data_IF_631270020586
#
_entry.id   IF_631270020586
#
_cell.length_a   1.000
_cell.length_b   1.000
_cell.length_c   1.000
_cell.angle_alpha   90.00
_cell.angle_beta   90.00
_cell.angle_gamma   90.00
#
_symmetry.space_group_name_H-M   'P 1'
#
loop_
_entity.id
_entity.type
_entity.pdbx_description
1 polymer ?
#
# COMPACT_ATOMS: atom_id res chain seq x y z
N UNK A 1 -34.48 -2.47 13.01
CA UNK A 1 -33.56 -1.64 13.74
C UNK A 1 -33.92 -0.37 13.49
N UNK A 2 -33.67 0.60 14.64
CA UNK A 2 -33.92 1.54 14.31
C UNK A 2 -33.16 2.57 13.29
N UNK A 3 -33.39 3.05 12.46
CA UNK A 3 -32.43 3.88 12.03
C UNK A 3 -31.44 4.99 12.62
N UNK A 4 -32.00 5.43 13.71
CA UNK A 4 -31.40 6.41 14.25
C UNK A 4 -30.17 5.45 15.37
N UNK A 5 -30.25 3.90 15.72
CA UNK A 5 -29.72 3.15 16.15
C UNK A 5 -28.36 2.94 15.52
N UNK A 6 -28.59 2.76 14.02
CA UNK A 6 -27.57 2.28 13.16
C UNK A 6 -26.63 4.02 12.91
N UNK A 7 -27.55 4.66 12.64
CA UNK A 7 -26.70 6.25 12.54
C UNK A 7 -25.66 6.50 13.36
N UNK A 8 -26.25 6.28 15.42
CA UNK A 8 -25.66 6.11 16.12
C UNK A 8 -24.19 5.75 16.48
N UNK A 9 -24.45 4.06 15.90
CA UNK A 9 -23.18 3.42 15.44
C UNK A 9 -22.23 3.36 15.11
N UNK A 10 -22.94 4.17 12.97
CA UNK A 10 -21.88 4.71 12.29
C UNK A 10 -20.99 5.97 13.51
N UNK A 11 -21.06 6.39 13.44
CA UNK A 11 -20.91 7.64 14.00
C UNK A 11 -19.45 7.25 15.33
N UNK A 12 -20.03 6.82 15.93
CA UNK A 12 -18.83 6.05 16.89
C UNK A 12 -17.61 5.54 16.43
N UNK A 13 -18.75 4.39 15.49
CA UNK A 13 -17.18 3.86 14.80
C UNK A 13 -16.51 4.29 13.84
N UNK A 14 -16.88 5.53 13.12
CA UNK A 14 -15.93 6.40 12.26
C UNK A 14 -15.23 7.48 13.34
N UNK A 15 -15.82 7.36 14.07
CA UNK A 15 -14.98 8.49 15.58
C UNK A 15 -14.29 7.22 15.59
N UNK A 16 -13.84 6.26 16.04
CA UNK A 16 -13.40 5.38 16.22
C UNK A 16 -11.95 5.02 15.64
N UNK A 17 -12.43 4.81 14.41
CA UNK A 17 -11.12 4.85 13.10
C UNK A 17 -10.52 6.25 13.15
N UNK A 18 -10.95 7.38 13.10
CA UNK A 18 -10.20 8.81 13.18
C UNK A 18 -9.26 8.78 14.41
N UNK A 19 -9.71 8.49 15.61
CA UNK A 19 -9.07 8.54 16.92
C UNK A 19 -7.90 7.28 16.54
N UNK A 20 -8.12 6.26 16.18
CA UNK A 20 -6.92 5.01 16.07
C UNK A 20 -6.22 5.61 15.00
N UNK A 21 -6.96 5.87 13.57
CA UNK A 21 -5.79 6.22 12.43
C UNK A 21 -4.83 7.75 12.71
N UNK A 22 -5.05 8.43 13.92
CA UNK A 22 -4.65 9.64 14.34
C UNK A 22 -3.76 9.19 15.50
N UNK A 23 -3.57 8.36 15.89
CA UNK A 23 -2.93 7.94 17.09
C UNK A 23 -1.34 6.99 16.42
N UNK A 24 -2.01 6.41 15.17
CA UNK A 24 -1.33 5.28 14.33
C UNK A 24 -0.20 6.18 13.77
N UNK A 25 -0.96 6.90 13.53
CA UNK A 25 0.40 8.34 12.61
C UNK A 25 -0.49 8.46 11.15
N UNK A 26 0.50 9.29 9.84
CA UNK A 26 0.17 9.49 8.78
C UNK A 26 0.34 8.55 7.74
N UNK A 27 1.09 7.39 8.24
CA UNK A 27 1.30 6.01 7.20
C UNK A 27 0.53 5.00 7.37
N UNK A 28 -0.75 5.55 8.14
CA UNK A 28 -2.16 4.41 8.03
C UNK A 28 -2.44 4.55 7.39
N UNK A 29 -2.81 5.42 5.94
CA UNK A 29 -3.72 5.49 4.17
C UNK A 29 -2.50 5.29 3.46
N UNK A 30 -1.38 5.81 3.60
CA UNK A 30 -0.25 5.98 2.23
C UNK A 30 -0.22 5.44 1.70
N UNK A 31 1.21 5.35 0.35
CA UNK A 31 0.86 4.23 -0.09
C UNK A 31 2.05 3.22 0.69
N UNK A 32 0.98 1.92 0.43
CA UNK A 32 1.30 0.96 1.15
C UNK A 32 1.91 -0.32 0.81
N UNK A 33 2.79 -1.46 1.70
CA UNK A 33 2.60 -2.74 1.06
C UNK A 33 1.47 -3.66 1.09
N UNK A 34 1.82 -4.74 0.19
CA UNK A 34 0.46 -5.46 -0.47
C UNK A 34 -0.34 -5.91 1.35
N UNK A 35 0.40 -6.00 2.56
CA UNK A 35 0.06 -6.22 3.20
C UNK A 35 -0.64 -5.28 3.92
N UNK A 36 0.09 -3.94 3.84
CA UNK A 36 -0.90 -2.79 4.52
C UNK A 36 -2.55 -2.53 4.16
N UNK A 37 -2.28 -2.76 2.85
CA UNK A 37 -3.83 -3.34 2.02
C UNK A 37 -4.41 -3.92 2.50
N UNK A 38 -4.18 -5.14 2.01
CA UNK A 38 -4.91 -6.43 3.05
C UNK A 38 -5.64 -6.06 4.58
N UNK A 39 -4.98 -5.36 5.53
CA UNK A 39 -5.55 -4.98 6.99
C UNK A 39 -6.43 -3.74 6.79
N UNK A 40 -5.98 -2.56 5.71
CA UNK A 40 -6.90 -2.04 5.93
C UNK A 40 -8.55 -2.18 4.88
N UNK A 41 -8.40 -3.59 4.40
CA UNK A 41 -9.95 -3.99 3.67
C UNK A 41 -10.26 -5.24 4.81
N UNK A 42 -9.79 -5.26 5.87
CA UNK A 42 -9.95 -6.21 6.80
C UNK A 42 -10.55 -5.32 7.64
N UNK A 43 -9.62 -4.01 8.30
CA UNK A 43 -10.54 -2.88 9.01
C UNK A 43 -11.98 -2.24 7.94
N UNK A 44 -11.75 -1.89 6.92
CA UNK A 44 -13.02 -1.77 6.37
C UNK A 44 -14.20 -2.77 6.52
N UNK A 45 -14.32 -3.94 6.76
CA UNK A 45 -14.92 -5.16 6.59
C UNK A 45 -15.76 -4.89 8.20
N UNK A 46 -14.86 -4.83 9.31
CA UNK A 46 -15.31 -4.80 10.79
C UNK A 46 -15.52 -3.94 10.68
N UNK A 47 -14.77 -2.35 10.10
CA UNK A 47 -16.42 -1.62 10.72
C UNK A 47 -17.79 -1.91 9.80
N UNK A 48 -17.97 -1.97 8.75
CA UNK A 48 -19.25 -2.50 8.74
C UNK A 48 -20.17 -3.10 9.21
N UNK A 49 -19.35 -4.34 9.73
CA UNK A 49 -20.14 -5.03 10.82
C UNK A 49 -20.19 -4.58 12.28
N UNK A 50 -19.74 -3.48 12.59
CA UNK A 50 -19.66 -3.01 13.87
C UNK A 50 -20.71 -1.51 13.61
N UNK A 51 -21.21 -1.28 12.60
CA UNK A 51 -22.32 -0.75 12.00
C UNK A 51 -23.22 -1.81 12.10
N UNK A 52 -23.33 -2.91 11.68
CA UNK A 52 -24.46 -3.56 11.77
C UNK A 52 -24.32 -4.65 12.57
N UNK A 53 -23.86 -4.59 13.90
CA UNK A 53 -23.80 -5.77 15.16
C UNK A 53 -25.25 -5.15 15.56
N UNK A 54 -26.08 -6.84 16.04
CA UNK A 54 -26.99 -6.53 16.21
C UNK A 54 -27.32 -6.55 17.68
N UNK A 55 -26.17 -6.58 18.43
CA UNK A 55 -25.97 -6.26 19.73
C UNK A 55 -25.14 -5.50 20.21
N UNK A 56 -25.27 -4.87 21.46
CA UNK A 56 -24.09 -3.68 22.16
C UNK A 56 -22.96 -5.06 22.77
N UNK A 57 -23.20 -5.89 22.49
CA UNK A 57 -21.97 -7.04 22.80
C UNK A 57 -21.03 -6.85 21.29
N UNK A 58 -21.71 -7.11 20.58
CA UNK A 58 -21.28 -7.63 18.96
C UNK A 58 -20.33 -6.30 18.79
N UNK A 59 -21.44 -5.21 18.88
CA UNK A 59 -20.85 -3.29 19.08
C UNK A 59 -19.25 -3.22 19.35
N UNK A 60 -18.81 -3.75 20.75
CA UNK A 60 -17.85 -3.48 21.56
C UNK A 60 -17.02 -4.17 20.90
N UNK A 61 -17.73 -5.70 20.94
CA UNK A 61 -16.62 -6.92 20.22
C UNK A 61 -15.95 -6.16 18.81
N UNK A 62 -16.51 -5.71 18.51
CA UNK A 62 -16.21 -5.41 16.65
C UNK A 62 -14.82 -3.95 16.84
N UNK A 63 -15.34 -3.10 17.93
CA UNK A 63 -14.77 -2.12 18.18
C UNK A 63 -13.32 -2.47 18.78
N UNK A 64 -13.33 -3.47 19.68
CA UNK A 64 -12.18 -4.27 20.02
C UNK A 64 -11.34 -4.95 18.60
N UNK A 65 -12.23 -5.33 18.14
CA UNK A 65 -11.18 -5.89 16.68
C UNK A 65 -10.98 -4.74 16.15
N UNK A 66 -11.23 -3.66 16.04
CA UNK A 66 -10.23 -2.73 15.47
C UNK A 66 -9.25 -1.78 15.94
N UNK A 67 -9.29 -2.11 17.41
CA UNK A 67 -8.20 -1.98 17.97
C UNK A 67 -7.23 -2.94 17.93
N UNK A 68 -7.52 -3.48 18.14
CA UNK A 68 -6.73 -5.56 17.64
C UNK A 68 -5.62 -5.07 16.36
N UNK A 69 -6.47 -4.47 15.48
CA UNK A 69 -5.76 -4.54 13.96
C UNK A 69 -4.84 -3.52 13.77
N UNK A 70 -5.25 -2.00 14.02
CA UNK A 70 -4.27 -0.84 14.54
C UNK A 70 -3.21 -1.48 15.45
N UNK A 71 -3.11 -2.15 16.55
CA UNK A 71 -2.34 -2.49 17.54
C UNK A 71 -0.96 -3.40 16.70
N UNK A 72 -1.75 -5.02 15.93
CA UNK A 72 -1.08 -5.29 15.11
C UNK A 72 -0.38 -4.73 14.19
N UNK A 73 -1.25 -3.99 13.29
CA UNK A 73 -0.86 -2.87 12.13
C UNK A 73 0.26 -2.03 12.69
N UNK A 74 0.29 -1.08 13.87
CA UNK A 74 1.82 -0.90 14.18
C UNK A 74 2.41 -1.16 14.59
N UNK A 75 2.36 -2.76 15.23
CA UNK A 75 3.63 -3.38 15.97
C UNK A 75 4.49 -3.91 14.09
N UNK A 76 3.71 -4.62 13.59
CA UNK A 76 4.19 -4.96 12.27
C UNK A 76 5.22 -4.10 11.86
N UNK A 77 4.64 -2.53 11.66
CA UNK A 77 5.55 -1.38 10.64
C UNK A 77 6.62 -0.67 11.79
N UNK A 78 6.42 -1.29 13.28
CA UNK A 78 7.75 -1.10 13.70
C UNK A 78 8.98 -2.11 13.85
N UNK A 79 8.37 -2.89 14.16
CA UNK A 79 9.58 -4.18 13.54
C UNK A 79 9.95 -4.30 12.22
N UNK A 80 9.26 -3.93 11.41
CA UNK A 80 9.15 -3.51 9.74
C UNK A 80 10.26 -2.64 9.80
N UNK A 81 10.23 -1.25 10.25
CA UNK A 81 11.02 -0.41 10.16
C UNK A 81 12.35 -0.40 11.19
N UNK A 82 12.96 -1.58 11.75
CA UNK A 82 13.94 -1.59 12.61
C UNK A 82 14.66 -3.06 11.92
N UNK A 83 14.06 -3.72 11.35
CA UNK A 83 14.85 -4.87 10.93
C UNK A 83 14.54 -5.20 8.96
N UNK A 84 16.10 -4.79 8.73
CA UNK A 84 15.88 -5.19 7.40
C UNK A 84 15.24 -6.66 6.55
N UNK A 85 15.49 -7.56 7.33
CA UNK A 85 14.71 -9.24 6.91
C UNK A 85 13.61 -9.34 7.58
N UNK A 86 12.83 -8.37 8.50
CA UNK A 86 11.61 -8.24 8.64
C UNK A 86 10.94 -7.37 7.26
N UNK A 87 11.32 -6.55 6.89
CA UNK A 87 11.15 -5.89 5.80
C UNK A 87 11.13 -6.68 4.59
N UNK A 88 12.15 -7.32 4.08
CA UNK A 88 12.24 -8.36 2.84
C UNK A 88 11.25 -9.42 2.78
N UNK A 89 10.66 -10.25 3.93
CA UNK A 89 10.18 -11.27 4.32
C UNK A 89 8.33 -11.02 4.53
N UNK A 90 8.35 -9.39 4.71
CA UNK A 90 6.81 -8.79 4.14
C UNK A 90 6.66 -8.33 2.66
N UNK A 91 7.48 -7.37 2.52
CA UNK A 91 6.99 -6.77 1.58
C UNK A 91 7.85 -7.69 0.25
N UNK A 92 7.78 -7.43 -1.19
CA UNK A 92 8.33 -7.68 -2.39
C UNK A 92 9.35 -6.87 -2.61
N UNK A 93 10.39 -7.58 -3.40
CA UNK A 93 11.47 -6.72 -3.55
C UNK A 93 10.89 -5.69 -4.63
N UNK A 94 11.54 -4.73 -4.98
CA UNK A 94 11.33 -4.13 -6.13
C UNK A 94 12.31 -4.67 -7.18
N UNK A 95 10.96 -4.46 -8.48
CA UNK A 95 11.89 -4.97 -9.83
C UNK A 95 11.73 -3.88 -10.94
N UNK A 96 12.74 -4.16 -11.71
CA UNK A 96 13.71 -3.16 -12.72
C UNK A 96 12.45 -3.80 -14.05
N UNK A 97 11.61 -2.74 -14.54
CA UNK A 97 10.69 -3.12 -15.62
C UNK A 97 11.48 -2.62 -16.97
N UNK A 98 11.95 -1.36 -17.08
CA UNK A 98 12.63 -0.87 -18.10
C UNK A 98 14.50 -0.24 -17.36
N UNK A 99 14.95 -0.31 -18.29
CA UNK A 99 16.49 0.17 -18.10
C UNK A 99 17.00 0.98 -19.86
N UNK A 100 17.44 1.89 -19.59
CA UNK A 100 17.59 2.78 -20.82
C UNK A 100 16.68 2.98 -21.67
N UNK A 101 15.48 2.85 -21.86
CA UNK A 101 14.47 2.98 -22.49
C UNK A 101 13.85 1.65 -23.18
N UNK A 102 14.76 0.83 -23.04
CA UNK A 102 14.99 -0.99 -23.42
C UNK A 102 13.65 -1.51 -22.22
N UNK A 103 12.61 -2.37 -22.56
CA UNK A 103 12.02 -3.01 -21.96
C UNK A 103 12.84 -4.47 -21.55
N UNK A 104 12.67 -4.93 -20.15
CA UNK A 104 12.94 -6.43 -19.79
C UNK A 104 12.02 -7.32 -19.68
N UNK A 105 11.67 -8.14 -20.84
CA UNK A 105 10.53 -8.61 -20.98
C UNK A 105 10.86 -9.81 -19.93
N UNK A 106 11.48 -10.55 -19.26
CA UNK A 106 11.60 -11.09 -18.59
C UNK A 106 11.01 -11.01 -17.27
N UNK A 107 10.95 -10.00 -16.95
CA UNK A 107 11.35 -8.77 -15.60
C UNK A 107 9.10 -8.51 -15.63
N UNK A 108 9.18 -8.27 -17.09
CA UNK A 108 7.89 -7.69 -17.43
C UNK A 108 7.14 -9.26 -17.24
N UNK A 109 7.24 -10.33 -17.52
CA UNK A 109 6.35 -11.51 -17.60
C UNK A 109 6.58 -11.91 -16.16
N UNK A 110 7.61 -12.15 -15.70
CA UNK A 110 7.49 -11.99 -14.17
C UNK A 110 6.45 -11.01 -12.98
N UNK A 111 6.70 -9.74 -13.22
CA UNK A 111 5.94 -9.49 -12.40
C UNK A 111 4.26 -9.42 -13.03
N UNK A 112 4.35 -9.90 -14.12
CA UNK A 112 2.79 -10.11 -15.15
C UNK A 112 1.91 -8.78 -15.50
N UNK A 113 2.91 -8.01 -15.47
CA UNK A 113 2.77 -6.48 -16.04
C UNK A 113 2.74 -6.27 -17.48
N UNK A 114 2.04 -5.85 -18.12
CA UNK A 114 2.29 -5.74 -19.71
C UNK A 114 2.63 -4.27 -20.42
N UNK A 115 3.63 -4.36 -21.32
CA UNK A 115 4.11 -2.94 -21.89
C UNK A 115 2.79 -1.94 -21.88
N UNK A 116 1.66 -2.46 -22.09
CA UNK A 116 1.04 -0.74 -21.95
C UNK A 116 0.73 -0.48 -20.64
N UNK A 117 0.76 -1.37 -19.86
CA UNK A 117 0.60 -0.72 -18.38
C UNK A 117 1.64 0.12 -17.98
N UNK A 118 3.09 -0.64 -18.68
CA UNK A 118 4.27 0.60 -18.92
C UNK A 118 4.44 1.43 -19.38
N UNK A 119 3.52 1.68 -20.52
CA UNK A 119 3.48 2.70 -21.61
C UNK A 119 2.48 3.72 -20.90
N UNK A 120 1.42 3.18 -20.47
CA UNK A 120 0.42 4.31 -19.34
C UNK A 120 0.88 4.87 -18.22
N UNK A 121 2.03 4.30 -17.34
CA UNK A 121 2.82 5.24 -16.56
C UNK A 121 3.48 6.30 -17.23
N UNK A 122 4.38 5.67 -18.33
CA UNK A 122 5.28 7.07 -18.78
C UNK A 122 4.60 7.61 -19.15
N UNK A 123 3.40 7.67 -19.55
CA UNK A 123 2.29 9.02 -19.93
C UNK A 123 1.79 9.72 -18.87
N UNK A 124 1.59 9.24 -17.59
CA UNK A 124 1.37 9.41 -16.57
C UNK A 124 2.59 10.37 -15.79
N UNK A 125 3.81 9.87 -16.23
CA UNK A 125 4.82 10.91 -15.36
C UNK A 125 5.58 11.42 -16.64
N UNK A 126 4.91 11.91 -17.69
CA UNK A 126 5.02 12.76 -18.54
C UNK A 126 6.41 12.86 -19.19
N UNK A 127 6.55 11.14 -19.45
CA UNK A 127 8.44 10.69 -20.03
C UNK A 127 7.64 10.40 -21.69
N UNK A 128 8.25 11.73 -22.41
CA UNK A 128 7.65 12.00 -24.34
C UNK A 128 8.69 11.32 -24.78
N UNK A 129 9.64 10.59 -24.84
CA UNK A 129 10.53 9.24 -25.45
C UNK A 129 11.33 8.21 -24.71
N UNK A 130 11.07 7.34 -25.25
CA UNK A 130 12.02 6.33 -24.79
C UNK A 130 12.98 6.61 -24.64
N UNK A 131 14.10 7.08 -25.37
CA UNK A 131 15.43 7.74 -25.36
C UNK A 131 15.35 8.84 -23.82
N UNK A 132 14.89 8.91 -23.05
CA UNK A 132 14.99 9.71 -21.86
C UNK A 132 14.21 9.35 -20.53
N UNK A 133 13.84 7.57 -20.77
CA UNK A 133 13.55 6.94 -19.49
C UNK A 133 15.14 5.98 -18.93
N UNK A 134 15.50 6.30 -18.17
CA UNK A 134 16.28 5.67 -17.30
C UNK A 134 15.92 4.22 -16.31
N UNK A 135 14.75 4.13 -15.91
CA UNK A 135 14.77 3.49 -15.11
C UNK A 135 13.08 3.35 -15.51
N UNK A 136 12.49 2.20 -15.35
CA UNK A 136 10.80 2.28 -14.45
C UNK A 136 11.03 0.79 -13.59
N UNK A 137 10.63 1.33 -12.42
CA UNK A 137 10.63 0.27 -11.07
C UNK A 137 9.23 -0.28 -10.99
N UNK A 138 8.74 -1.18 -10.99
CA UNK A 138 7.81 -2.01 -9.51
C UNK A 138 7.88 -2.03 -8.38
N UNK A 139 7.56 -1.34 -7.29
CA UNK A 139 7.55 -0.96 -6.18
C UNK A 139 7.28 -1.69 -5.67
N UNK A 140 7.24 -2.07 -4.45
CA UNK A 140 6.60 -3.27 -3.44
C UNK A 140 5.49 -3.15 -3.03
N UNK A 141 4.79 -1.49 -3.36
CA UNK A 141 3.78 -1.12 -3.06
C UNK A 141 3.12 -1.88 -4.18
N UNK A 142 3.58 -2.28 -5.44
CA UNK A 142 2.91 -2.49 -6.26
C UNK A 142 2.57 -1.72 -7.64
N UNK A 143 3.34 -0.07 -7.30
CA UNK A 143 2.56 1.19 -8.51
C UNK A 143 3.75 1.14 -9.17
N UNK A 144 3.99 1.68 -10.14
CA UNK A 144 5.07 1.88 -10.90
C UNK A 144 5.90 3.28 -10.82
N UNK A 145 6.97 3.20 -10.65
CA UNK A 145 7.60 4.35 -10.52
C UNK A 145 8.55 4.49 -11.78
N UNK A 146 8.68 5.68 -12.97
CA UNK A 146 9.63 6.32 -13.74
C UNK A 146 10.29 7.22 -13.74
N UNK A 147 11.46 6.79 -13.61
CA UNK A 147 12.58 7.63 -13.54
C UNK A 147 13.19 8.27 -15.22
N UNK A 148 12.88 9.24 -15.38
CA UNK A 148 13.35 9.80 -16.59
C UNK A 148 14.10 11.45 -16.36
N UNK A 149 14.54 11.94 -17.66
CA UNK A 149 15.14 12.95 -17.68
C UNK A 149 16.47 12.58 -18.53
N UNK A 150 17.40 13.56 -18.45
CA UNK A 150 18.29 13.95 -18.95
C UNK A 150 19.73 13.70 -18.37
N UNK A 151 20.11 13.61 -17.19
CA UNK A 151 20.80 12.85 -16.68
C UNK A 151 21.03 11.59 -15.79
N UNK A 152 22.19 10.86 -16.53
CA UNK A 152 22.33 9.79 -15.84
C UNK A 152 21.78 9.19 -14.15
N UNK A 153 20.93 8.16 -14.02
CA UNK A 153 20.89 7.78 -12.50
C UNK A 153 21.79 7.50 -11.48
N UNK A 154 21.77 7.95 -10.54
CA UNK A 154 22.93 7.46 -9.76
C UNK A 154 22.73 6.06 -8.97
N UNK A 155 23.33 4.99 -9.01
CA UNK A 155 22.84 3.40 -9.12
C UNK A 155 22.41 3.51 -7.56
N UNK A 156 23.26 4.19 -6.80
CA UNK A 156 22.34 4.29 -5.04
C UNK A 156 20.89 4.14 -4.98
N UNK A 157 20.47 4.74 -5.97
CA UNK A 157 18.70 4.91 -6.25
C UNK A 157 18.38 3.94 -6.43
N UNK A 158 19.20 2.78 -7.44
CA UNK A 158 18.53 1.43 -7.63
C UNK A 158 18.92 0.56 -6.75
N UNK A 159 19.33 0.55 -5.74
CA UNK A 159 20.28 -0.36 -4.67
C UNK A 159 18.69 -1.20 -4.21
N UNK A 160 18.60 -2.19 -3.80
CA UNK A 160 17.97 -3.12 -3.89
C UNK A 160 16.91 -3.38 -4.84
N UNK A 161 16.36 -2.99 -5.67
CA UNK A 161 16.17 -3.54 -6.85
C UNK A 161 16.48 -4.58 -7.66
N UNK A 162 15.49 -5.58 -7.67
CA UNK A 162 15.80 -6.75 -8.73
C UNK A 162 15.74 -6.34 -9.98
N UNK A 163 17.53 -7.18 -10.70
CA UNK A 163 17.28 -6.96 -12.05
C UNK A 163 16.77 -8.07 -12.79
#
# INVERSE_FOLDING_TARGET
MDVIYILLRAIVAVVTIILLTRINGLRSFSKMSGFDFAITVAIGSVLASTVMASTPGDFWSNVGVLVAFFLVQRAISEVRARSERVETAIDNDPLLLMRNGAFLDDNLLKAQISKADVIGKLRESNALRFSEVRAVVLEATGDISVLHGDVDIDDAILDGVMR
#
